data_IF_942779551849
#
_entry.id   IF_942779551849
#
_cell.length_a   1.000
_cell.length_b   1.000
_cell.length_c   1.000
_cell.angle_alpha   90.00
_cell.angle_beta   90.00
_cell.angle_gamma   90.00
#
_symmetry.space_group_name_H-M   'P 1'
#
loop_
_entity.id
_entity.type
_entity.pdbx_description
1 polymer ?
#
# COMPACT_ATOMS: atom_id res chain seq x y z
N UNK A 1 -11.66 11.86 -5.28
CA UNK A 1 -11.56 11.30 -3.88
C UNK A 1 -10.88 10.39 -4.50
N UNK A 2 -9.58 9.91 -3.24
CA UNK A 2 -8.92 8.58 -3.46
C UNK A 2 -9.01 7.30 -2.87
N UNK A 3 -9.26 5.78 -3.04
CA UNK A 3 -10.09 5.46 -2.07
C UNK A 3 -8.89 4.17 -2.30
N UNK A 4 -8.60 3.74 -0.75
CA UNK A 4 -8.11 2.32 -0.85
C UNK A 4 -8.96 1.35 -1.56
N UNK A 5 -8.28 0.44 -2.87
CA UNK A 5 -9.20 -0.79 -3.43
C UNK A 5 -8.92 -1.72 -3.05
N UNK A 6 -9.46 -2.89 -2.97
CA UNK A 6 -9.59 -4.32 -2.35
C UNK A 6 -7.85 -4.58 -1.91
N UNK A 7 -7.40 -4.26 -3.15
CA UNK A 7 -6.14 -4.96 -3.00
C UNK A 7 -4.65 -3.57 -2.36
N UNK A 8 -5.04 -2.84 -2.25
CA UNK A 8 -4.38 -1.50 -1.33
C UNK A 8 -4.67 -2.19 -0.14
N UNK A 9 -5.77 -2.10 0.23
CA UNK A 9 -6.30 -2.86 1.95
C UNK A 9 -5.35 -4.19 2.28
N UNK A 10 -5.48 -4.93 1.31
CA UNK A 10 -4.98 -6.49 1.61
C UNK A 10 -2.92 -6.03 1.44
N UNK A 11 -2.59 -5.07 1.26
CA UNK A 11 -1.42 -4.45 1.40
C UNK A 11 -0.76 -4.07 2.56
N UNK A 12 -1.41 -2.74 2.65
CA UNK A 12 -1.99 -2.45 4.23
C UNK A 12 -2.23 -3.82 5.05
N UNK A 13 -3.10 -4.46 4.91
CA UNK A 13 -2.78 -5.44 6.40
C UNK A 13 -2.22 -6.32 6.33
N UNK A 14 -1.09 -6.83 5.29
CA UNK A 14 -0.50 -7.82 5.38
C UNK A 14 0.86 -6.99 5.91
N UNK A 15 0.97 -5.65 5.31
CA UNK A 15 2.29 -4.80 6.20
C UNK A 15 2.16 -4.99 7.84
N UNK A 16 0.83 -4.69 8.06
CA UNK A 16 0.35 -4.35 9.43
C UNK A 16 0.90 -5.63 10.14
N UNK A 17 0.03 -6.52 9.59
CA UNK A 17 -0.26 -7.79 10.41
C UNK A 17 1.46 -8.39 10.50
N UNK A 18 2.51 -8.47 9.28
CA UNK A 18 3.97 -8.72 9.78
C UNK A 18 4.41 -8.03 10.74
N UNK A 19 3.79 -6.66 11.04
CA UNK A 19 5.11 -5.53 11.80
C UNK A 19 6.20 -5.45 11.35
N UNK A 20 6.73 -5.39 10.08
CA UNK A 20 7.91 -5.46 9.93
C UNK A 20 8.11 -5.31 8.03
N UNK A 21 9.10 -5.40 7.61
CA UNK A 21 9.23 -4.94 6.15
C UNK A 21 9.21 -6.37 5.52
N UNK A 22 8.18 -5.95 3.72
CA UNK A 22 8.17 -7.29 3.60
C UNK A 22 8.69 -6.94 2.20
N UNK A 23 9.16 -8.08 1.23
CA UNK A 23 9.75 -7.26 -0.31
C UNK A 23 8.10 -7.72 -1.16
N UNK A 24 7.84 -7.37 -2.02
CA UNK A 24 7.01 -7.67 -2.83
C UNK A 24 6.70 -8.64 -3.12
N UNK A 25 7.52 -9.45 -3.26
CA UNK A 25 7.20 -11.38 -3.25
C UNK A 25 6.29 -11.68 -1.73
N UNK A 26 7.10 -11.01 -0.95
CA UNK A 26 6.22 -11.68 0.23
C UNK A 26 5.22 -11.05 0.87
N UNK A 27 4.61 -9.54 0.18
CA UNK A 27 3.52 -9.48 0.13
C UNK A 27 2.56 -9.83 -1.04
N UNK A 28 2.69 -9.98 -2.34
CA UNK A 28 1.67 -10.81 -2.91
C UNK A 28 1.62 -12.12 -2.48
N UNK A 29 2.30 -13.25 -1.50
CA UNK A 29 2.35 -14.26 -1.44
C UNK A 29 0.94 -14.02 -0.17
N UNK A 30 1.49 -13.49 0.68
CA UNK A 30 0.22 -12.97 2.16
C UNK A 30 -1.16 -12.04 1.89
N UNK A 31 -1.28 -11.45 0.55
CA UNK A 31 -2.31 -11.16 0.25
C UNK A 31 -3.26 -11.57 -0.87
N UNK A 32 -2.38 -12.80 -1.50
CA UNK A 32 -2.88 -13.34 -2.73
C UNK A 32 -3.64 -12.90 -3.91
N UNK A 33 -2.70 -11.48 -4.45
CA UNK A 33 -2.75 -11.35 -5.25
C UNK A 33 -1.55 -11.22 -6.25
N UNK A 34 -1.46 -10.67 -7.66
CA UNK A 34 -0.56 -11.34 -8.18
C UNK A 34 0.80 -9.88 -8.20
N UNK A 35 1.64 -9.88 -8.33
CA UNK A 35 3.08 -9.02 -8.19
C UNK A 35 2.62 -7.81 -8.50
N UNK A 36 2.06 -7.98 -10.08
CA UNK A 36 1.58 -6.45 -10.69
C UNK A 36 0.61 -5.86 -10.10
N UNK A 37 -0.33 -6.20 -9.46
CA UNK A 37 -1.17 -5.75 -8.96
C UNK A 37 -0.64 -5.06 -7.45
N UNK A 38 0.05 -5.91 -7.14
CA UNK A 38 0.82 -5.45 -5.86
C UNK A 38 1.87 -4.26 -5.93
N UNK A 39 2.33 -4.55 -7.13
CA UNK A 39 3.76 -3.32 -7.47
C UNK A 39 2.87 -2.25 -7.61
N UNK A 40 1.77 -1.93 -7.95
CA UNK A 40 0.96 -0.87 -8.82
C UNK A 40 0.34 -0.29 -7.32
N UNK A 41 -0.02 -1.19 -6.36
CA UNK A 41 -0.84 -0.43 -5.00
C UNK A 41 0.09 -0.18 -4.20
N UNK A 42 1.54 -0.89 -4.27
CA UNK A 42 3.02 0.19 -3.46
C UNK A 42 3.05 1.55 -3.59
N UNK A 43 3.21 1.18 -5.19
CA UNK A 43 3.65 2.53 -5.63
C UNK A 43 2.45 3.42 -5.85
N UNK A 44 1.65 3.13 -5.41
CA UNK A 44 0.57 4.73 -5.20
C UNK A 44 0.85 4.83 -3.62
N UNK A 45 0.50 3.87 -2.94
CA UNK A 45 1.01 3.94 -0.94
C UNK A 45 2.05 4.58 -0.90
N UNK A 46 3.48 4.84 -1.89
CA UNK A 46 4.64 5.09 -1.54
C UNK A 46 4.33 6.75 -2.04
N UNK A 47 3.43 6.81 -3.28
CA UNK A 47 3.20 8.63 -3.35
C UNK A 47 3.09 8.86 -2.89
N UNK A 48 2.24 8.43 -1.36
CA UNK A 48 0.72 9.04 -0.87
C UNK A 48 1.74 8.73 0.33
N UNK A 49 2.92 8.68 0.56
CA UNK A 49 3.24 8.80 1.61
C UNK A 49 3.25 8.03 2.69
N UNK A 50 2.16 6.79 2.83
CA UNK A 50 1.90 5.68 3.53
C UNK A 50 2.71 4.68 3.51
N UNK A 51 3.78 4.55 3.13
CA UNK A 51 4.62 3.26 3.01
C UNK A 51 5.88 3.66 2.65
N UNK A 52 7.15 3.29 3.38
CA UNK A 52 8.21 3.52 2.39
C UNK A 52 9.08 2.30 1.94
N UNK A 53 10.21 2.33 0.78
CA UNK A 53 10.51 1.44 0.67
C UNK A 53 12.22 1.69 0.48
N UNK A 54 12.91 0.57 0.75
CA UNK A 54 14.24 0.03 0.94
C UNK A 54 14.94 -1.25 0.89
N UNK A 55 16.13 -1.15 0.38
CA UNK A 55 16.89 -2.66 0.20
C UNK A 55 15.79 -3.57 -0.72
N UNK A 56 14.90 -2.76 -1.16
CA UNK A 56 13.60 -3.78 -2.47
C UNK A 56 12.73 -4.66 -1.07
N UNK A 57 12.60 -3.38 -0.05
CA UNK A 57 11.62 -4.04 0.92
C UNK A 57 10.68 -2.78 1.13
N UNK A 58 9.39 -3.41 1.60
CA UNK A 58 9.00 -2.56 1.65
C UNK A 58 8.19 -2.35 3.31
N UNK A 59 7.71 -1.22 3.96
CA UNK A 59 7.51 -0.85 5.36
C UNK A 59 6.39 0.53 5.32
N UNK A 60 5.27 -0.16 6.18
CA UNK A 60 3.93 0.75 6.42
C UNK A 60 4.57 1.90 7.70
N UNK A 61 4.66 2.95 7.30
CA UNK A 61 4.90 4.52 7.59
C UNK A 61 3.44 4.68 8.74
N UNK A 62 2.45 4.42 7.99
CA UNK A 62 1.33 4.97 9.03
C UNK A 62 0.34 3.84 9.09
N UNK A 63 0.43 3.89 10.58
CA UNK A 63 -0.60 2.30 10.36
C UNK A 63 -2.02 2.53 10.77
N UNK A 64 -2.38 3.29 11.05
CA UNK A 64 -3.93 3.81 11.61
C UNK A 64 -4.63 4.24 9.89
N UNK A 65 -5.73 3.58 9.88
CA UNK A 65 -6.42 3.39 9.20
C UNK A 65 -7.26 5.25 8.54
N UNK A 66 -7.23 5.57 9.52
CA UNK A 66 -7.63 7.07 9.57
C UNK A 66 -6.71 7.82 9.18
N UNK A 67 -5.28 7.81 9.52
CA UNK A 67 -4.31 8.53 9.05
C UNK A 67 -4.18 7.99 7.63
N UNK A 68 -3.81 7.25 7.12
CA UNK A 68 -4.04 6.35 5.76
C UNK A 68 -4.80 7.62 4.89
N UNK A 69 -6.29 7.33 5.44
CA UNK A 69 -7.74 8.38 4.71
C UNK A 69 -7.24 9.45 4.36
N UNK A 70 -6.86 10.17 5.95
CA UNK A 70 -6.12 11.64 5.78
C UNK A 70 -5.36 11.91 4.85
N UNK A 71 -4.19 10.69 4.59
CA UNK A 71 -3.02 11.31 3.69
C UNK A 71 -3.86 10.88 2.46
N UNK A 72 -4.68 10.33 2.24
CA UNK A 72 -4.46 10.40 0.51
C UNK A 72 -5.58 11.42 0.14
N UNK A 73 -6.56 12.00 0.76
CA UNK A 73 -7.44 12.78 0.86
C UNK A 73 -6.85 14.02 0.87
N UNK A 74 -5.44 14.00 1.34
CA UNK A 74 -4.90 15.44 1.83
C UNK A 74 -3.74 15.73 0.41
N UNK A 75 -3.70 14.25 -0.37
CA UNK A 75 -2.29 14.48 -1.78
C UNK A 75 -3.66 14.88 -2.43
N UNK A 76 -5.30 15.22 -2.44
CA UNK A 76 -6.20 15.56 -3.40
C UNK A 76 -5.89 14.22 -4.44
N UNK A 77 -6.83 14.52 -5.54
CA UNK A 77 -7.13 13.29 -6.22
C UNK A 77 -6.21 12.44 -7.14
N UNK A 78 -5.41 11.69 -6.80
CA UNK A 78 -4.65 10.94 -7.65
C UNK A 78 -5.73 9.54 -8.46
N UNK A 79 -6.37 9.66 -9.15
CA UNK A 79 -7.45 8.79 -9.86
C UNK A 79 -6.74 7.65 -10.21
N UNK A 80 -6.39 6.30 -9.84
CA UNK A 80 -6.02 5.46 -10.97
C UNK A 80 -7.19 4.76 -11.46
N UNK A 81 -6.90 4.53 -12.73
CA UNK A 81 -7.80 3.98 -13.17
C UNK A 81 -7.87 2.45 -12.82
N UNK A 82 -9.12 1.65 -12.46
CA UNK A 82 -8.85 0.20 -11.99
C UNK A 82 -8.57 -0.33 -13.20
N UNK A 83 -7.90 -0.94 -13.55
CA UNK A 83 -6.99 -2.07 -14.53
C UNK A 83 -8.11 -3.11 -14.17
#
# INVERSE_FOLDING_TARGET
MVKLNKTDEKVVAALRAAGKELSLQEIADKSGESPKKIFRSLRKLFENEIISTQARKYKLLIVDPKEIKAKLEAKGDVEEPEA
#
